data_IF_545480950586
#
_entry.id   IF_545480950586
#
_cell.length_a   1.000
_cell.length_b   1.000
_cell.length_c   1.000
_cell.angle_alpha   90.00
_cell.angle_beta   90.00
_cell.angle_gamma   90.00
#
_symmetry.space_group_name_H-M   'P 1'
#
loop_
_entity.id
_entity.type
_entity.pdbx_description
1 polymer ?
#
# COMPACT_ATOMS: atom_id res chain seq x y z
N UNK A 1 20.07 -7.23 -7.54
CA UNK A 1 20.05 -6.35 -5.57
C UNK A 1 18.95 -6.07 -5.57
N UNK A 2 18.85 -6.11 -3.66
CA UNK A 2 17.36 -5.57 -3.83
C UNK A 2 17.28 -4.77 -3.22
N UNK A 3 16.03 -3.92 -4.21
CA UNK A 3 15.81 -2.16 -4.26
C UNK A 3 15.18 -2.26 -2.67
N UNK A 4 15.41 -1.12 -1.60
CA UNK A 4 15.22 -0.83 -0.46
C UNK A 4 13.88 -0.62 -0.83
N UNK A 5 13.20 -1.45 0.24
CA UNK A 5 11.49 -1.38 0.26
C UNK A 5 10.82 -0.16 0.81
N UNK A 6 9.66 0.12 0.04
CA UNK A 6 9.29 1.58 -0.22
C UNK A 6 8.05 1.08 0.98
N UNK A 7 7.11 2.76 1.25
CA UNK A 7 6.07 2.55 1.58
C UNK A 7 5.12 1.27 1.15
N UNK A 8 4.18 0.87 1.77
CA UNK A 8 2.82 -0.53 1.30
C UNK A 8 3.54 -1.48 0.78
N UNK A 9 4.95 -1.68 0.70
CA UNK A 9 5.68 -3.19 -0.10
C UNK A 9 5.39 -4.25 1.64
N UNK A 10 4.73 -5.29 1.02
CA UNK A 10 4.97 -6.10 2.02
C UNK A 10 6.16 -6.95 2.46
N UNK A 11 6.69 -7.13 3.13
CA UNK A 11 8.37 -7.66 3.40
C UNK A 11 8.01 -8.85 4.37
N UNK A 12 8.45 -10.31 3.86
CA UNK A 12 8.95 -11.31 4.98
C UNK A 12 10.65 -11.24 5.84
N UNK A 13 10.27 -11.57 7.05
CA UNK A 13 11.46 -11.86 7.81
C UNK A 13 12.01 -13.04 7.96
N UNK A 14 13.08 -13.17 7.99
CA UNK A 14 14.10 -14.33 8.64
C UNK A 14 13.57 -14.90 10.04
N UNK A 15 13.15 -14.42 10.67
CA UNK A 15 12.89 -14.77 12.21
C UNK A 15 11.64 -13.95 13.03
N UNK A 16 10.73 -14.22 13.76
CA UNK A 16 10.10 -13.23 14.10
C UNK A 16 10.85 -12.30 15.35
N UNK A 17 11.68 -12.46 16.05
CA UNK A 17 12.89 -11.61 16.80
C UNK A 17 13.34 -10.61 16.07
N UNK A 18 13.16 -10.49 14.66
CA UNK A 18 13.30 -9.23 13.66
C UNK A 18 13.17 -8.27 13.70
N UNK A 19 11.37 -7.89 14.94
CA UNK A 19 11.00 -6.72 14.64
C UNK A 19 10.99 -6.17 15.74
N UNK A 20 11.51 -5.27 15.69
CA UNK A 20 12.05 -4.31 16.88
C UNK A 20 11.01 -3.04 17.03
N UNK A 21 11.02 -2.87 18.62
CA UNK A 21 10.36 -1.43 19.37
C UNK A 21 8.50 -2.01 18.94
N UNK A 22 8.19 -3.08 18.71
CA UNK A 22 7.01 -3.29 19.36
C UNK A 22 6.07 -3.39 20.53
N UNK A 23 5.00 -1.95 20.93
CA UNK A 23 4.77 -1.94 21.93
C UNK A 23 3.57 -3.39 21.97
N UNK A 24 2.77 -3.63 21.43
CA UNK A 24 2.01 -4.54 21.43
C UNK A 24 2.19 -6.11 21.80
N UNK A 25 1.85 -6.57 23.19
CA UNK A 25 2.18 -7.59 23.39
C UNK A 25 1.40 -8.75 22.29
N UNK A 26 0.01 -8.87 21.78
CA UNK A 26 -0.56 -9.10 21.27
C UNK A 26 0.51 -9.96 19.76
N UNK A 27 1.35 -9.15 19.23
CA UNK A 27 2.57 -9.75 18.29
C UNK A 27 3.25 -10.85 18.49
N UNK A 28 3.56 -10.56 19.09
CA UNK A 28 4.57 -11.98 20.02
C UNK A 28 3.93 -13.21 20.19
N UNK A 29 2.46 -13.33 20.63
CA UNK A 29 1.49 -14.31 20.57
C UNK A 29 1.03 -14.77 19.37
N UNK A 30 0.85 -13.71 18.37
CA UNK A 30 -0.20 -14.20 17.04
C UNK A 30 0.72 -13.77 16.10
N UNK A 31 1.19 -13.20 15.90
CA UNK A 31 2.32 -13.06 14.17
C UNK A 31 3.45 -13.98 14.38
N UNK A 32 3.59 -14.04 13.50
CA UNK A 32 4.72 -15.60 12.84
C UNK A 32 5.53 -14.57 11.50
N UNK A 33 6.86 -15.28 11.70
CA UNK A 33 7.37 -14.76 10.27
C UNK A 33 7.16 -15.21 9.10
N UNK A 34 6.43 -16.34 9.01
CA UNK A 34 5.71 -16.56 7.48
C UNK A 34 4.85 -15.76 7.25
N UNK A 35 4.25 -14.86 8.10
CA UNK A 35 3.51 -13.61 7.99
C UNK A 35 4.15 -12.32 7.26
N UNK A 36 3.91 -11.76 6.37
CA UNK A 36 4.25 -10.37 6.25
C UNK A 36 4.49 -9.45 6.86
N UNK A 37 5.04 -7.89 7.19
CA UNK A 37 4.72 -6.89 7.56
C UNK A 37 4.67 -6.00 6.38
N UNK A 38 4.15 -4.33 6.83
CA UNK A 38 3.79 -3.68 5.66
C UNK A 38 4.97 -2.57 5.97
N UNK A 39 5.68 -2.38 4.87
CA UNK A 39 6.79 -1.27 5.14
C UNK A 39 5.70 -0.02 5.09
N UNK A 40 5.95 1.20 6.38
CA UNK A 40 5.49 1.96 6.67
C UNK A 40 6.28 3.50 6.21
N UNK A 41 5.65 4.36 6.42
CA UNK A 41 5.96 5.83 5.68
C UNK A 41 6.72 6.45 7.52
N UNK A 42 7.39 6.18 7.88
CA UNK A 42 8.57 6.67 9.24
C UNK A 42 9.72 6.98 8.90
N UNK A 43 10.50 7.96 9.52
CA UNK A 43 12.33 7.41 9.42
C UNK A 43 12.79 7.76 10.95
N UNK A 44 13.38 7.05 10.83
CA UNK A 44 14.56 6.15 11.91
C UNK A 44 16.06 6.75 11.69
N UNK A 45 16.68 7.17 13.19
CA UNK A 45 17.89 7.70 12.99
C UNK A 45 18.65 6.85 12.49
N UNK A 46 18.84 5.68 12.70
CA UNK A 46 19.19 4.36 12.60
C UNK A 46 19.46 3.41 11.49
N UNK A 47 18.43 4.02 10.58
CA UNK A 47 18.59 3.28 9.35
C UNK A 47 17.67 1.83 8.81
N UNK A 48 16.72 1.29 10.42
CA UNK A 48 15.53 0.53 10.12
C UNK A 48 14.67 0.95 9.45
N UNK A 49 13.93 -0.03 8.84
CA UNK A 49 12.92 0.01 7.75
C UNK A 49 11.52 0.40 9.00
N UNK A 50 10.81 0.59 8.86
CA UNK A 50 9.58 1.11 9.18
C UNK A 50 8.30 0.15 9.09
N UNK A 51 7.73 -0.78 9.79
CA UNK A 51 7.21 -1.45 9.30
C UNK A 51 5.72 -1.72 10.65
N UNK A 52 4.64 -2.48 9.69
CA UNK A 52 3.20 -2.59 10.27
C UNK A 52 3.18 -3.79 10.53
N UNK A 53 2.99 -4.18 11.35
CA UNK A 53 2.47 -5.62 12.11
C UNK A 53 0.67 -5.28 11.79
N UNK A 54 0.03 -6.49 10.98
CA UNK A 54 -1.48 -7.11 11.18
C UNK A 54 -1.78 -8.14 12.10
N UNK A 55 -2.69 -7.67 13.24
CA UNK A 55 -3.41 -9.06 14.02
C UNK A 55 -4.67 -9.55 12.77
N UNK A 56 -4.88 -10.52 13.98
CA UNK A 56 -6.57 -11.03 13.28
C UNK A 56 -7.68 -10.35 13.01
N UNK A 57 -7.86 -8.98 14.00
CA UNK A 57 -8.69 -8.37 14.33
C UNK A 57 -8.34 -6.49 13.56
N UNK A 58 -9.46 -6.21 12.80
CA UNK A 58 -9.03 -4.76 12.22
C UNK A 58 -8.45 -3.83 12.63
N UNK A 59 -8.76 -4.14 13.88
CA UNK A 59 -8.46 -2.61 14.94
C UNK A 59 -7.24 -3.55 15.53
N UNK A 60 -6.49 -4.07 15.19
CA UNK A 60 -4.69 -5.02 15.72
C UNK A 60 -4.01 -4.46 14.58
N UNK A 61 -3.47 -3.49 15.12
CA UNK A 61 -1.78 -2.87 14.13
C UNK A 61 -0.78 -2.44 15.10
N UNK A 62 -0.14 -2.58 14.86
CA UNK A 62 1.33 -2.46 15.68
C UNK A 62 2.19 -2.11 14.48
N UNK A 63 2.77 -0.61 15.42
CA UNK A 63 4.29 0.17 14.72
C UNK A 63 5.27 -0.54 15.25
N UNK A 64 6.34 -1.35 14.33
CA UNK A 64 7.91 -1.57 14.45
C UNK A 64 8.78 -1.15 13.62
N UNK A 65 9.94 -2.30 13.59
CA UNK A 65 10.69 -1.55 12.79
C UNK A 65 11.86 -2.91 12.48
N UNK A 66 12.25 -2.96 11.32
CA UNK A 66 13.29 -3.92 11.14
C UNK A 66 14.53 -3.65 10.40
N UNK A 67 15.60 -4.30 10.54
CA UNK A 67 16.98 -3.73 9.94
C UNK A 67 16.75 -4.34 8.65
N UNK A 68 17.59 -3.99 7.54
CA UNK A 68 17.00 -4.25 6.00
C UNK A 68 17.89 -5.97 5.76
N UNK A 69 18.79 -6.21 6.31
CA UNK A 69 19.66 -7.39 6.24
C UNK A 69 18.46 -8.52 6.99
N UNK A 70 17.63 -8.44 7.60
CA UNK A 70 16.46 -9.52 8.07
C UNK A 70 15.41 -9.50 7.33
N UNK A 71 15.39 -8.93 5.66
CA UNK A 71 13.99 -8.85 5.16
C UNK A 71 14.28 -10.47 4.01
N UNK A 72 13.85 -11.16 3.94
CA UNK A 72 13.92 -12.63 2.91
C UNK A 72 13.00 -12.47 1.88
N UNK A 73 12.14 -11.82 1.73
CA UNK A 73 11.25 -11.78 0.70
C UNK A 73 10.31 -10.73 0.54
N UNK A 74 10.31 -9.62 -0.18
CA UNK A 74 9.52 -8.26 -1.01
C UNK A 74 8.66 -8.59 -1.91
N UNK A 75 7.03 -8.02 -1.33
CA UNK A 75 6.14 -7.76 -2.37
C UNK A 75 5.67 -6.80 -2.67
N UNK A 76 5.86 -5.67 -3.15
CA UNK A 76 5.65 -4.35 -4.16
C UNK A 76 3.84 -4.59 -4.46
N UNK A 77 3.51 -3.58 -4.30
CA UNK A 77 2.31 -3.13 -4.64
C UNK A 77 1.89 -3.34 -6.32
N UNK A 78 2.76 -2.64 -7.34
CA UNK A 78 2.87 -3.06 -8.59
C UNK A 78 2.71 -4.72 -9.27
N UNK A 79 3.19 -5.54 -8.29
CA UNK A 79 3.79 -7.20 -8.59
C UNK A 79 1.95 -7.59 -8.12
N UNK A 80 1.29 -6.94 -7.75
CA UNK A 80 0.20 -7.54 -6.90
C UNK A 80 -1.31 -7.25 -8.05
N UNK A 81 -1.14 -6.52 -9.32
CA UNK A 81 -1.83 -6.27 -10.51
C UNK A 81 -1.15 -6.52 -12.02
N UNK A 82 -0.14 -7.62 -11.80
CA UNK A 82 -0.07 -8.61 -12.81
C UNK A 82 -1.37 -9.62 -13.15
N UNK A 83 -1.94 -9.16 -14.64
CA UNK A 83 -3.46 -9.47 -14.78
C UNK A 83 -3.26 -11.20 -14.59
N UNK A 84 -2.48 -12.01 -15.00
CA UNK A 84 -2.69 -13.41 -15.34
C UNK A 84 -2.41 -13.76 -14.10
N UNK A 85 -1.89 -13.42 -12.62
CA UNK A 85 -1.70 -13.51 -11.69
C UNK A 85 -3.32 -13.12 -10.94
N UNK A 86 -3.97 -12.13 -11.26
CA UNK A 86 -5.18 -11.89 -10.99
C UNK A 86 -6.02 -12.84 -11.30
N UNK A 87 -6.39 -12.68 -12.61
CA UNK A 87 -7.04 -14.01 -12.79
C UNK A 87 -6.73 -15.48 -12.22
N UNK A 88 -5.93 -16.06 -11.96
CA UNK A 88 -5.78 -17.26 -11.52
C UNK A 88 -6.07 -16.98 -9.93
N UNK A 89 -5.82 -15.73 -9.48
CA UNK A 89 -6.13 -15.65 -7.99
C UNK A 89 -7.46 -16.51 -7.34
N UNK A 90 -7.57 -17.40 -6.42
CA UNK A 90 -8.65 -17.77 -5.01
C UNK A 90 -9.24 -16.69 -5.14
N UNK A 91 -9.24 -15.42 -5.11
CA UNK A 91 -9.83 -14.60 -4.49
C UNK A 91 -10.22 -14.01 -5.96
N UNK A 92 -10.66 -14.13 -7.11
CA UNK A 92 -10.99 -13.67 -8.61
C UNK A 92 -12.19 -13.35 -8.49
N UNK A 93 -13.10 -14.14 -7.85
CA UNK A 93 -14.74 -13.77 -7.56
C UNK A 93 -15.05 -12.79 -6.55
N UNK A 94 -13.88 -12.02 -5.76
CA UNK A 94 -13.87 -10.81 -4.90
C UNK A 94 -14.11 -9.90 -5.52
N UNK A 95 -15.28 -8.69 -5.66
CA UNK A 95 -15.36 -7.29 -5.89
C UNK A 95 -13.99 -6.63 -6.00
N UNK A 96 -12.93 -6.50 -4.95
CA UNK A 96 -11.79 -5.76 -5.51
C UNK A 96 -10.69 -6.53 -5.81
N UNK A 97 -10.66 -7.78 -6.45
CA UNK A 97 -9.79 -8.40 -7.03
C UNK A 97 -10.53 -8.22 -8.91
N UNK A 98 -11.95 -8.30 -8.78
CA UNK A 98 -12.65 -7.98 -9.89
C UNK A 98 -11.77 -6.55 -10.73
N UNK A 99 -12.37 -5.47 -9.61
CA UNK A 99 -12.18 -3.99 -9.44
C UNK A 99 -10.62 -3.67 -10.03
N UNK A 100 -9.73 -4.31 -9.77
CA UNK A 100 -8.01 -4.90 -10.36
C UNK A 100 -7.71 -5.12 -11.36
N UNK A 101 -8.40 -6.16 -11.80
CA UNK A 101 -8.19 -6.62 -13.66
C UNK A 101 -9.26 -6.14 -14.23
N UNK A 102 -10.22 -4.94 -13.96
CA UNK A 102 -11.05 -4.13 -14.63
C UNK A 102 -10.04 -3.21 -14.67
N UNK A 103 -8.89 -2.46 -14.16
CA UNK A 103 -7.95 -1.44 -13.66
C UNK A 103 -6.73 -1.95 -15.01
N UNK A 104 -6.68 -3.25 -15.20
CA UNK A 104 -5.45 -3.83 -15.60
C UNK A 104 -6.02 -4.13 -17.95
N UNK A 105 -7.23 -3.46 -17.76
CA UNK A 105 -7.49 -3.34 -19.13
C UNK A 105 -6.70 -2.35 -20.06
N UNK A 106 -6.88 -1.44 -19.35
CA UNK A 106 -6.27 -0.25 -19.92
C UNK A 106 -4.69 0.27 -19.54
N UNK A 107 -3.62 0.74 -20.34
CA UNK A 107 -2.48 0.95 -19.99
C UNK A 107 -2.70 2.32 -19.39
N UNK A 108 -1.61 2.62 -18.15
CA UNK A 108 -1.80 3.90 -17.42
C UNK A 108 -0.35 4.42 -17.59
N UNK A 109 0.43 5.24 -17.54
CA UNK A 109 1.34 6.38 -17.94
C UNK A 109 2.32 6.56 -16.58
N UNK A 110 1.73 5.29 -15.64
CA UNK A 110 2.28 5.42 -14.42
C UNK A 110 2.25 3.99 -13.67
N UNK A 111 3.00 3.52 -12.90
CA UNK A 111 3.31 2.78 -12.26
C UNK A 111 2.19 2.47 -11.04
N UNK A 112 1.19 1.58 -11.04
CA UNK A 112 0.34 1.53 -10.06
C UNK A 112 -0.26 0.22 -9.25
N UNK A 113 -0.38 0.03 -8.26
CA UNK A 113 -0.80 -1.38 -7.60
C UNK A 113 -2.04 -1.26 -6.53
N UNK A 114 -1.87 -2.45 -5.84
CA UNK A 114 -3.15 -2.76 -4.77
C UNK A 114 -2.64 -2.66 -3.59
N UNK A 115 -3.01 -1.98 -2.44
CA UNK A 115 -2.64 -2.65 -0.76
C UNK A 115 -3.56 -3.22 -0.41
N UNK A 116 -3.44 -2.42 1.20
CA UNK A 116 -4.62 -2.47 2.06
C UNK A 116 -5.43 -4.08 2.31
N UNK A 117 -6.35 -4.77 2.31
CA UNK A 117 -6.87 -5.96 2.85
C UNK A 117 -6.47 -6.58 1.81
N UNK A 118 -6.70 -5.98 0.10
CA UNK A 118 -6.58 -7.14 -0.98
C UNK A 118 -4.97 -7.39 -1.16
N UNK A 119 -4.26 -5.95 -1.12
CA UNK A 119 -3.01 -6.46 -1.17
C UNK A 119 -2.50 -7.94 -0.19
N UNK A 120 -2.91 -7.42 0.59
CA UNK A 120 -2.31 -8.51 1.92
C UNK A 120 -3.22 -10.41 1.47
N UNK A 121 -4.31 -10.10 0.76
CA UNK A 121 -5.02 -11.23 0.48
C UNK A 121 -4.07 -11.93 -0.76
N UNK A 122 -4.07 -11.46 -1.47
CA UNK A 122 -2.98 -11.62 -2.99
C UNK A 122 -1.23 -11.88 -2.44
N UNK A 123 -1.11 -11.39 -1.69
CA UNK A 123 0.10 -11.52 -1.60
C UNK A 123 0.55 -12.78 -0.05
N UNK A 124 -0.16 -13.35 0.70
CA UNK A 124 -0.38 -14.44 1.27
C UNK A 124 -1.48 -15.76 1.21
N UNK A 125 -2.28 -15.34 -0.03
CA UNK A 125 -3.54 -16.01 0.00
C UNK A 125 -4.23 -16.56 1.48
N UNK A 126 -4.40 -15.50 2.28
CA UNK A 126 -4.99 -15.87 3.25
C UNK A 126 -6.26 -15.09 2.95
N UNK A 127 -7.60 -15.63 3.60
CA UNK A 127 -9.05 -15.19 3.11
C UNK A 127 -9.57 -13.86 3.51
N UNK A 128 -8.97 -13.00 3.79
CA UNK A 128 -9.25 -11.81 4.33
C UNK A 128 -10.08 -10.50 4.25
N UNK A 129 -10.83 -11.62 2.65
CA UNK A 129 -11.66 -10.52 1.82
C UNK A 129 -12.92 -10.85 2.31
N UNK A 130 -14.12 -9.98 1.67
CA UNK A 130 -15.45 -10.61 1.75
C UNK A 130 -16.04 -9.66 0.93
N UNK A 131 -17.33 -9.68 0.56
CA UNK A 131 -17.79 -9.23 -0.35
C UNK A 131 -17.66 -7.32 -0.42
N UNK A 132 -18.23 -7.06 0.66
CA UNK A 132 -18.20 -5.73 1.01
C UNK A 132 -16.60 -4.88 1.09
N UNK A 133 -15.72 -5.62 0.76
CA UNK A 133 -14.18 -5.01 0.74
C UNK A 133 -14.08 -4.20 0.08
N UNK A 134 -13.63 -2.99 0.29
CA UNK A 134 -13.10 -1.92 -0.28
C UNK A 134 -11.80 -2.25 -0.97
N UNK A 135 -11.27 -1.52 -2.15
CA UNK A 135 -10.17 -1.42 -2.82
C UNK A 135 -8.99 -0.28 -2.50
N UNK A 136 -8.11 -0.02 -2.03
CA UNK A 136 -6.84 0.47 -1.60
C UNK A 136 -5.91 0.09 -2.79
N UNK A 137 -5.62 1.46 -3.68
CA UNK A 137 -4.96 1.95 -4.56
C UNK A 137 -4.25 2.54 -4.52
N UNK A 138 -2.63 2.57 -4.75
CA UNK A 138 -1.04 2.90 -5.03
C UNK A 138 -1.18 3.61 -6.29
N UNK A 139 -0.64 5.41 -6.71
CA UNK A 139 0.09 5.36 -7.81
C UNK A 139 1.45 5.78 -7.49
N UNK A 140 2.16 5.36 -7.84
CA UNK A 140 3.92 5.78 -7.88
C UNK A 140 3.64 7.30 -8.46
N UNK A 141 3.71 8.37 -7.92
CA UNK A 141 4.06 9.94 -8.81
C UNK A 141 5.19 10.15 -8.44
N UNK A 142 6.52 9.82 -8.70
CA UNK A 142 8.10 10.38 -8.67
C UNK A 142 7.87 11.44 -9.07
N UNK A 143 7.06 12.27 -10.20
CA UNK A 143 6.89 13.52 -10.70
C UNK A 143 5.68 13.91 -11.08
N UNK A 144 5.07 15.11 -10.87
CA UNK A 144 3.43 15.37 -10.91
C UNK A 144 3.36 14.89 -12.15
N UNK A 145 2.26 14.27 -12.17
CA UNK A 145 1.35 13.23 -13.13
C UNK A 145 0.44 14.52 -13.79
N UNK A 146 0.07 14.05 -15.47
CA UNK A 146 -1.03 14.97 -16.01
C UNK A 146 -2.35 14.33 -15.10
N UNK A 147 -2.97 15.58 -15.00
CA UNK A 147 -4.32 15.91 -14.69
C UNK A 147 -5.33 15.37 -15.29
N UNK A 148 -5.17 15.32 -16.45
CA UNK A 148 -6.54 14.66 -17.61
C UNK A 148 -6.26 13.32 -17.66
N UNK A 149 -5.18 12.71 -17.37
CA UNK A 149 -5.23 10.93 -17.21
C UNK A 149 -5.50 10.79 -15.79
N UNK A 150 -5.49 11.43 -14.68
CA UNK A 150 -5.61 11.12 -13.58
C UNK A 150 -7.16 11.37 -13.45
N UNK A 151 -7.96 12.24 -14.24
CA UNK A 151 -9.17 12.26 -13.98
C UNK A 151 -10.04 11.32 -14.63
N UNK A 152 -9.12 10.51 -16.25
CA UNK A 152 -9.27 9.04 -16.45
C UNK A 152 -9.16 8.14 -15.72
N UNK A 153 -7.98 8.11 -15.04
CA UNK A 153 -8.50 7.08 -13.76
C UNK A 153 -9.78 7.21 -12.97
N UNK A 154 -9.99 8.22 -13.03
CA UNK A 154 -10.79 8.72 -11.53
C UNK A 154 -12.44 7.96 -12.20
N UNK A 155 -12.39 8.45 -13.00
CA UNK A 155 -13.45 8.03 -13.85
C UNK A 155 -13.89 6.39 -14.09
N UNK A 156 -12.87 5.68 -14.55
CA UNK A 156 -12.19 4.10 -14.70
C UNK A 156 -12.55 3.53 -12.74
N UNK A 157 -12.28 4.24 -12.08
CA UNK A 157 -12.55 3.86 -10.79
C UNK A 157 -13.92 3.90 -10.12
N UNK A 158 -14.24 5.33 -10.84
CA UNK A 158 -16.31 5.59 -10.26
C UNK A 158 -17.24 3.89 -10.31
N UNK A 159 -16.47 3.32 -11.68
CA UNK A 159 -17.03 2.44 -12.43
C UNK A 159 -17.04 0.52 -12.05
N UNK A 160 -16.10 0.71 -10.68
CA UNK A 160 -15.56 -0.39 -10.20
C UNK A 160 -17.14 -1.20 -9.83
N UNK A 161 -16.84 -2.55 -9.58
CA UNK A 161 -17.94 -3.13 -8.36
C UNK A 161 -18.15 -3.11 -7.32
N UNK A 162 -16.85 -1.98 -6.62
CA UNK A 162 -16.31 -2.13 -5.33
C UNK A 162 -16.09 -0.73 -4.92
N UNK A 163 -16.15 -0.17 -3.33
CA UNK A 163 -15.23 1.48 -3.40
C UNK A 163 -14.04 1.24 -3.73
N UNK A 164 -13.45 1.67 -3.99
CA UNK A 164 -12.21 2.46 -3.95
C UNK A 164 -11.25 3.29 -3.99
N UNK A 165 -10.11 3.41 -3.00
CA UNK A 165 -9.59 4.47 -2.96
C UNK A 165 -8.26 4.54 -3.59
N UNK A 166 -7.82 5.66 -4.26
CA UNK A 166 -6.83 6.03 -4.63
C UNK A 166 -5.83 7.19 -3.90
N UNK A 167 -4.85 6.50 -3.16
CA UNK A 167 -3.83 7.27 -2.88
C UNK A 167 -2.42 7.49 -4.10
N UNK A 168 -2.27 8.80 -4.02
CA UNK A 168 -1.06 9.58 -5.07
C UNK A 168 -0.09 9.65 -4.22
N UNK A 169 1.34 8.49 -4.09
CA UNK A 169 2.40 9.08 -3.32
C UNK A 169 3.87 9.41 -4.17
N UNK A 170 4.27 10.31 -3.48
CA UNK A 170 5.36 11.09 -4.14
C UNK A 170 7.08 11.43 -3.07
N UNK A 171 7.50 11.70 -3.67
CA UNK A 171 8.67 11.71 -2.60
C UNK A 171 8.83 12.10 -1.45
N UNK A 172 7.54 13.09 -1.56
CA UNK A 172 7.54 14.03 -0.07
C UNK A 172 6.00 13.37 0.82
N UNK A 173 5.65 12.05 -0.02
CA UNK A 173 4.05 12.06 1.58
C UNK A 173 3.31 11.23 0.35
N UNK A 174 2.39 10.87 1.03
CA UNK A 174 1.41 10.56 0.24
C UNK A 174 -0.28 11.06 0.19
N UNK A 175 -1.13 11.12 -0.63
CA UNK A 175 -2.49 11.79 -0.40
C UNK A 175 -3.56 11.03 -1.20
N UNK A 176 -4.55 11.36 -0.51
CA UNK A 176 -5.93 10.99 -1.43
C UNK A 176 -6.44 11.54 -2.71
N UNK A 177 -5.76 11.10 -3.86
CA UNK A 177 -6.78 11.90 -4.87
C UNK A 177 -7.69 12.27 -5.40
N UNK A 178 -8.97 11.77 -4.81
CA UNK A 178 -9.96 12.45 -4.55
C UNK A 178 -10.19 13.44 -4.26
N UNK A 179 -9.45 13.69 -2.93
CA UNK A 179 -9.84 14.56 -2.45
C UNK A 179 -8.76 15.93 -3.01
N UNK A 180 -7.76 15.50 -3.50
CA UNK A 180 -6.78 16.71 -4.24
C UNK A 180 -7.59 17.52 -5.71
N UNK A 181 -8.36 16.50 -6.31
CA UNK A 181 -8.62 16.72 -7.53
C UNK A 181 -10.14 17.67 -7.05
N UNK A 182 -10.83 17.23 -6.30
CA UNK A 182 -11.66 18.16 -5.67
C UNK A 182 -11.42 19.68 -5.04
N UNK A 183 -10.93 19.67 -4.43
CA UNK A 183 -10.05 20.71 -3.32
C UNK A 183 -9.07 21.16 -3.86
N UNK A 184 -8.02 21.05 -4.82
CA UNK A 184 -6.91 21.32 -5.22
C UNK A 184 -5.86 21.74 -4.10
N UNK A 185 -6.17 21.43 -2.82
CA UNK A 185 -5.15 20.47 -1.68
C UNK A 185 -5.15 19.61 -1.44
N UNK A 186 -4.09 18.79 -1.26
CA UNK A 186 -3.98 17.81 -0.80
C UNK A 186 -3.13 18.05 0.65
N UNK A 187 -4.12 16.66 1.89
CA UNK A 187 -3.77 16.39 2.96
C UNK A 187 -2.64 15.54 2.72
N UNK A 188 -1.25 15.92 3.08
CA UNK A 188 -0.06 15.42 2.47
C UNK A 188 0.25 14.14 3.77
N UNK A 189 0.06 13.01 3.74
CA UNK A 189 0.72 12.14 5.04
C UNK A 189 2.06 12.16 4.82
N UNK A 190 3.11 13.13 5.16
CA UNK A 190 4.50 12.51 5.79
C UNK A 190 5.09 11.99 6.47
N UNK A 191 6.01 11.67 6.76
CA UNK A 191 7.32 11.26 7.86
C UNK A 191 6.88 11.68 9.35
N UNK A 192 7.13 12.84 9.21
CA UNK A 192 6.76 13.88 10.26
C UNK A 192 5.30 14.61 10.43
N UNK A 193 3.91 13.65 9.98
CA UNK A 193 2.99 14.45 10.01
C UNK A 193 2.16 14.74 9.00
N UNK A 194 0.48 14.97 8.95
CA UNK A 194 0.33 15.51 7.86
C UNK A 194 0.22 16.67 8.06
N UNK A 195 -0.06 17.47 6.32
CA UNK A 195 0.50 18.44 6.03
C UNK A 195 -0.41 18.86 5.18
N UNK A 196 -1.46 19.87 5.15
CA UNK A 196 -2.23 20.33 3.95
C UNK A 196 -1.29 21.28 2.96
N UNK A 197 -1.22 20.88 1.75
CA UNK A 197 -0.66 21.48 0.64
C UNK A 197 -1.37 21.55 -0.74
N UNK A 198 -0.73 22.90 -1.75
CA UNK A 198 -1.55 22.70 -3.13
C UNK A 198 0.11 22.08 -3.77
N UNK A 199 0.90 21.84 -3.74
CA UNK A 199 2.17 21.35 -4.19
C UNK A 199 2.80 20.61 -3.48
N UNK A 200 1.66 19.18 -3.52
CA UNK A 200 2.49 17.26 -3.17
C UNK A 200 3.72 17.44 -3.64
N UNK A 201 4.10 17.56 -4.78
CA UNK A 201 5.50 17.01 -5.57
C UNK A 201 7.15 18.49 -4.93
N UNK A 202 6.35 19.11 -4.62
CA UNK A 202 7.64 20.18 -4.04
C UNK A 202 7.44 20.16 -2.41
N UNK A 203 8.98 20.19 -2.07
CA UNK A 203 9.02 20.23 -0.63
C UNK A 203 9.13 21.61 -0.44
N UNK A 204 7.77 22.46 0.00
CA UNK A 204 7.84 23.26 1.02
C UNK A 204 8.42 23.83 1.81
N UNK A 205 9.58 24.82 2.21
CA UNK A 205 10.36 24.95 2.78
C UNK A 205 9.80 25.50 3.85
#
# INVERSE_FOLDING_TARGET
MSSTPRPHDLVWLNHASALEDIAEPWVAQQWRAALPVVVRRDVDGQARIPVGVRGMKREQRAAGWVQPRNIVRSVTPEMLVEREALICSPFVSQPPVQAAIALTLQRWPWGWGVTGSTGYALATEIPVLHAASDLDLLIRAPQPLDREALLEWQARVAQLPCRADTQIETPYGAFALNEWLRDGRALLKTSRGARLTATPWHRED
#
